data_IF_089383671516
#
_entry.id   IF_089383671516
#
_cell.length_a   1.000
_cell.length_b   1.000
_cell.length_c   1.000
_cell.angle_alpha   90.00
_cell.angle_beta   90.00
_cell.angle_gamma   90.00
#
_symmetry.space_group_name_H-M   'P 1'
#
loop_
_entity.id
_entity.type
_entity.pdbx_description
1 polymer ?
#
# COMPACT_ATOMS: atom_id res chain seq x y z
N UNK A 1 36.83 -8.88 -9.04
CA UNK A 1 35.92 -8.07 -9.57
C UNK A 1 34.35 -8.46 -9.10
N UNK A 2 33.45 -7.80 -8.34
CA UNK A 2 32.46 -8.33 -8.21
C UNK A 2 31.20 -8.61 -9.50
N UNK A 3 30.63 -9.38 -9.11
CA UNK A 3 29.49 -10.31 -10.21
C UNK A 3 28.99 -9.06 -10.15
N UNK A 4 27.47 -9.25 -11.25
CA UNK A 4 26.25 -8.57 -11.29
C UNK A 4 25.44 -8.94 -9.85
N UNK A 5 25.15 -10.18 -10.11
CA UNK A 5 24.87 -10.80 -9.24
C UNK A 5 25.14 -10.59 -7.57
N UNK A 6 26.16 -10.70 -7.66
CA UNK A 6 26.99 -10.35 -6.31
C UNK A 6 26.51 -9.01 -5.39
N UNK A 7 26.45 -8.22 -6.74
CA UNK A 7 26.00 -6.41 -6.64
C UNK A 7 24.57 -6.68 -6.08
N UNK A 8 23.19 -7.32 -6.90
CA UNK A 8 22.46 -7.28 -6.26
C UNK A 8 22.04 -8.33 -4.93
N UNK A 9 23.00 -8.86 -4.45
CA UNK A 9 22.89 -9.86 -3.10
C UNK A 9 23.52 -8.74 -2.08
N UNK A 10 23.88 -7.64 -2.45
CA UNK A 10 24.57 -6.32 -1.37
C UNK A 10 23.35 -5.71 -1.08
N UNK A 11 22.45 -5.04 -2.48
CA UNK A 11 21.82 -4.78 -2.59
C UNK A 11 20.37 -4.94 -1.35
N UNK A 12 20.42 -6.66 -1.86
CA UNK A 12 19.00 -7.43 -0.84
C UNK A 12 19.31 -7.30 0.69
N UNK A 13 20.68 -7.69 0.91
CA UNK A 13 20.99 -7.30 2.06
C UNK A 13 21.12 -5.83 2.79
N UNK A 14 21.47 -4.54 2.28
CA UNK A 14 21.18 -3.68 2.44
C UNK A 14 19.55 -3.09 2.80
N UNK A 15 18.72 -3.52 1.98
CA UNK A 15 17.46 -3.93 1.85
C UNK A 15 16.31 -4.11 3.56
N UNK A 16 17.02 -5.57 3.63
CA UNK A 16 16.85 -5.77 5.05
C UNK A 16 17.33 -5.49 6.06
N UNK A 17 19.24 -4.92 6.12
CA UNK A 17 19.19 -3.75 7.25
C UNK A 17 18.54 -2.48 7.46
N UNK A 18 17.52 -2.01 6.31
CA UNK A 18 17.02 -0.99 6.21
C UNK A 18 15.63 -0.87 6.63
N UNK A 19 15.14 -2.35 7.10
CA UNK A 19 13.74 -2.96 7.81
C UNK A 19 13.01 -3.71 6.37
N UNK A 20 13.48 -3.66 5.54
CA UNK A 20 12.49 -4.46 4.36
C UNK A 20 13.15 -6.43 4.45
N UNK A 21 12.69 -6.83 5.53
CA UNK A 21 13.12 -8.37 5.83
C UNK A 21 13.39 -8.99 5.03
N UNK A 22 12.21 -9.35 4.13
CA UNK A 22 11.74 -10.19 2.70
C UNK A 22 12.54 -9.46 0.85
N UNK A 23 13.29 -8.38 1.78
CA UNK A 23 14.29 -8.32 0.02
C UNK A 23 14.73 -9.60 0.02
N UNK A 24 14.37 -9.72 -1.78
CA UNK A 24 15.04 -10.68 -2.01
C UNK A 24 15.83 -10.43 -3.58
N UNK A 25 16.88 -11.22 -4.38
CA UNK A 25 16.96 -10.62 -5.49
C UNK A 25 16.00 -11.33 -6.86
N UNK A 26 15.55 -10.76 -7.76
CA UNK A 26 14.72 -11.03 -9.09
C UNK A 26 15.34 -12.37 -9.41
N UNK A 27 14.37 -13.71 -10.15
CA UNK A 27 15.35 -14.14 -10.68
C UNK A 27 15.48 -13.41 -12.25
N UNK A 28 16.56 -14.10 -12.80
CA UNK A 28 17.07 -13.46 -14.23
C UNK A 28 15.67 -13.94 -15.40
N UNK A 29 15.41 -12.72 -15.69
CA UNK A 29 14.20 -12.54 -16.43
C UNK A 29 13.79 -11.06 -16.81
N UNK A 30 12.51 -11.22 -17.66
CA UNK A 30 12.16 -9.74 -17.93
C UNK A 30 11.37 -8.81 -17.15
N UNK A 31 12.31 -9.01 -15.72
CA UNK A 31 11.66 -8.12 -14.68
C UNK A 31 11.44 -6.60 -14.37
N UNK A 32 11.88 -6.43 -16.00
CA UNK A 32 11.37 -4.74 -15.70
C UNK A 32 12.47 -3.44 -15.46
N UNK A 33 13.55 -4.13 -15.18
CA UNK A 33 14.46 -3.55 -14.81
C UNK A 33 14.64 -3.30 -13.16
N UNK A 34 13.84 -4.53 -12.29
CA UNK A 34 14.02 -4.18 -10.92
C UNK A 34 14.82 -5.79 -10.98
N UNK A 35 15.91 -5.52 -9.74
CA UNK A 35 16.75 -6.98 -9.50
C UNK A 35 16.73 -7.32 -8.27
N UNK A 36 15.98 -6.28 -7.37
CA UNK A 36 15.30 -6.68 -5.83
C UNK A 36 14.30 -6.16 -5.93
N UNK A 37 13.62 -7.11 -5.21
CA UNK A 37 12.02 -6.83 -4.59
C UNK A 37 11.39 -7.36 -3.35
N UNK A 38 11.08 -6.57 -2.40
CA UNK A 38 10.21 -6.82 -1.31
C UNK A 38 8.58 -6.75 -1.28
N UNK A 39 8.20 -7.04 -0.46
CA UNK A 39 6.49 -6.77 -0.46
C UNK A 39 6.14 -5.23 -0.55
N UNK A 40 7.27 -4.28 0.00
CA UNK A 40 6.83 -2.76 0.36
C UNK A 40 7.89 -2.04 -0.55
N UNK A 41 9.14 -2.56 -1.16
CA UNK A 41 10.02 -1.83 -1.81
C UNK A 41 10.59 -2.60 -3.45
N UNK A 42 10.80 -1.88 -4.20
CA UNK A 42 11.68 -2.82 -5.73
C UNK A 42 13.10 -1.92 -5.70
N UNK A 43 14.07 -2.14 -5.63
CA UNK A 43 15.14 -1.85 -5.99
C UNK A 43 15.81 -1.97 -7.71
N UNK A 44 16.84 -1.22 -7.96
CA UNK A 44 17.26 -1.44 -9.29
C UNK A 44 18.96 -1.01 -9.07
N UNK A 45 19.68 -1.67 -9.80
CA UNK A 45 21.19 -2.03 -8.97
C UNK A 45 22.68 -1.84 -10.20
N UNK A 46 22.92 -0.57 -10.90
CA UNK A 46 23.72 -0.45 -12.06
C UNK A 46 25.19 -0.71 -11.16
N UNK A 47 25.76 -1.84 -11.12
CA UNK A 47 27.42 -2.12 -11.32
C UNK A 47 28.48 -2.06 -12.24
N UNK A 48 27.85 -1.67 -13.12
CA UNK A 48 28.99 -1.35 -14.55
C UNK A 48 28.67 -0.17 -14.66
N UNK A 49 29.49 0.19 -16.38
CA UNK A 49 29.17 1.42 -17.15
C UNK A 49 29.00 2.82 -16.24
N UNK A 50 28.63 3.39 -17.31
CA UNK A 50 28.43 5.30 -16.95
C UNK A 50 27.86 5.59 -16.10
N UNK A 51 28.13 7.06 -15.31
CA UNK A 51 27.08 7.63 -14.37
C UNK A 51 25.50 7.24 -14.55
N UNK A 52 24.83 7.20 -13.47
CA UNK A 52 23.61 7.14 -13.35
C UNK A 52 22.90 8.23 -13.90
N UNK A 53 21.68 8.30 -14.94
CA UNK A 53 21.46 9.20 -15.17
C UNK A 53 19.60 9.59 -15.23
N UNK A 54 18.98 10.68 -15.13
CA UNK A 54 17.27 10.45 -15.23
C UNK A 54 16.70 9.27 -15.39
N UNK A 55 17.25 9.15 -16.82
CA UNK A 55 16.34 8.24 -17.61
C UNK A 55 16.28 6.77 -16.95
N UNK A 56 17.34 6.53 -16.25
CA UNK A 56 17.31 5.00 -15.37
C UNK A 56 16.55 5.16 -14.36
N UNK A 57 16.82 6.24 -13.64
CA UNK A 57 16.02 6.95 -12.64
C UNK A 57 14.10 6.73 -12.91
N UNK A 58 13.86 7.17 -13.84
CA UNK A 58 12.52 6.99 -14.59
C UNK A 58 12.41 5.53 -15.04
N UNK A 59 12.89 4.90 -15.30
CA UNK A 59 12.50 3.33 -15.20
C UNK A 59 12.25 2.77 -14.29
N UNK A 60 13.24 2.76 -12.50
CA UNK A 60 12.60 2.05 -11.86
C UNK A 60 11.33 2.98 -11.14
N UNK A 61 11.13 4.23 -11.72
CA UNK A 61 9.65 4.86 -11.19
C UNK A 61 8.53 4.36 -11.99
N UNK A 62 8.75 3.98 -12.95
CA UNK A 62 7.63 3.57 -13.97
C UNK A 62 7.35 1.86 -13.73
N UNK A 63 8.70 1.48 -12.90
CA UNK A 63 8.37 -0.31 -13.15
C UNK A 63 7.56 -0.67 -11.44
N UNK A 64 7.63 0.43 -10.90
CA UNK A 64 6.78 0.65 -9.31
C UNK A 64 5.20 0.15 -10.12
N UNK A 65 5.27 1.10 -11.43
CA UNK A 65 3.22 0.94 -11.63
C UNK A 65 2.84 1.90 -10.82
N UNK A 66 1.75 1.37 -10.66
CA UNK A 66 0.43 1.57 -9.74
C UNK A 66 0.47 1.47 -8.08
N UNK A 67 1.73 0.89 -8.00
CA UNK A 67 1.68 0.38 -6.64
C UNK A 67 2.64 1.01 -5.57
N UNK A 68 2.04 1.02 -4.21
CA UNK A 68 2.86 2.02 -3.68
C UNK A 68 3.55 1.61 -2.66
N UNK A 69 5.00 1.70 -3.34
CA UNK A 69 6.60 1.35 -3.09
C UNK A 69 7.52 2.03 -2.89
N UNK A 70 8.33 1.54 -1.65
CA UNK A 70 10.04 2.53 -1.68
C UNK A 70 10.66 1.69 -2.61
N UNK A 71 11.01 3.09 -3.34
CA UNK A 71 12.10 3.06 -4.47
C UNK A 71 13.58 3.03 -3.93
N UNK A 72 14.36 2.32 -4.16
CA UNK A 72 16.06 1.92 -4.16
C UNK A 72 16.71 2.22 -5.79
N UNK A 73 18.00 3.12 -5.93
CA UNK A 73 18.56 2.86 -6.67
C UNK A 73 20.01 2.19 -6.01
N UNK A 74 20.84 1.57 -6.32
CA UNK A 74 22.26 1.49 -6.19
C UNK A 74 22.96 1.05 -7.32
N UNK A 75 24.39 2.33 -7.24
CA UNK A 75 25.26 1.81 -8.10
C UNK A 75 26.69 2.30 -7.92
N UNK A 76 27.54 2.01 -8.69
CA UNK A 76 28.91 2.57 -8.27
C UNK A 76 29.44 3.92 -8.78
N UNK A 77 28.92 3.81 -9.92
CA UNK A 77 29.32 5.00 -10.66
C UNK A 77 28.88 6.44 -10.82
N UNK A 78 28.10 6.51 -9.37
CA UNK A 78 27.19 7.65 -8.69
C UNK A 78 26.04 8.00 -9.98
N UNK A 79 25.43 9.21 -9.28
CA UNK A 79 24.51 9.97 -10.36
C UNK A 79 24.41 11.29 -10.87
N UNK A 80 23.99 11.69 -11.88
CA UNK A 80 24.14 13.13 -12.69
C UNK A 80 22.98 13.97 -11.55
N UNK A 81 23.50 15.42 -11.51
CA UNK A 81 22.69 16.01 -11.14
C UNK A 81 20.95 15.81 -11.22
N UNK A 82 20.95 15.77 -12.48
CA UNK A 82 19.19 15.37 -13.56
C UNK A 82 18.52 14.18 -12.52
N UNK A 83 19.56 12.90 -12.21
CA UNK A 83 18.94 11.82 -11.73
C UNK A 83 18.81 12.37 -9.95
N UNK A 84 19.10 12.87 -9.60
CA UNK A 84 19.18 13.51 -7.57
C UNK A 84 18.10 14.22 -7.57
N UNK A 85 17.79 15.24 -9.07
CA UNK A 85 16.88 16.52 -8.70
C UNK A 85 15.43 15.07 -8.78
N UNK A 86 15.46 14.28 -9.72
CA UNK A 86 14.33 13.82 -10.18
C UNK A 86 14.07 12.80 -9.13
N UNK A 87 14.84 11.88 -8.55
CA UNK A 87 14.77 11.27 -7.46
C UNK A 87 14.38 11.88 -6.03
N UNK A 88 14.70 12.82 -5.87
CA UNK A 88 14.27 13.74 -4.75
C UNK A 88 12.90 13.86 -5.47
N UNK A 89 12.40 14.72 -5.94
CA UNK A 89 10.80 14.32 -6.44
C UNK A 89 9.84 13.22 -5.95
N UNK A 90 10.52 12.35 -6.98
CA UNK A 90 9.96 11.28 -6.81
C UNK A 90 10.26 10.26 -5.62
N UNK A 91 10.67 10.84 -4.82
CA UNK A 91 10.59 9.85 -3.48
C UNK A 91 12.12 8.73 -3.55
N UNK A 92 12.68 8.81 -4.42
CA UNK A 92 13.98 7.65 -4.47
C UNK A 92 15.10 7.40 -4.06
N UNK A 93 15.23 6.63 -2.82
CA UNK A 93 16.13 6.29 -2.18
C UNK A 93 17.73 6.14 -2.92
N UNK A 94 18.61 6.91 -3.43
CA UNK A 94 20.02 6.70 -4.28
C UNK A 94 20.94 6.35 -3.44
N UNK A 95 21.86 5.36 -4.00
CA UNK A 95 23.03 4.74 -2.67
C UNK A 95 24.29 4.73 -4.19
N UNK A 96 25.39 5.25 -3.50
CA UNK A 96 26.55 4.16 -3.76
C UNK A 96 27.22 3.47 -2.99
N UNK A 97 27.94 2.36 -3.47
CA UNK A 97 28.72 1.65 -2.56
C UNK A 97 29.84 1.88 -3.15
N UNK A 98 30.94 2.06 -2.35
CA UNK A 98 32.51 1.95 -2.21
C UNK A 98 32.74 0.26 -2.50
N UNK A 99 34.31 -0.09 -2.59
CA UNK A 99 34.80 -1.56 -2.95
C UNK A 99 34.79 -2.45 -1.70
N UNK A 100 34.16 -1.93 -0.94
CA UNK A 100 34.10 -2.24 0.90
C UNK A 100 32.64 -2.46 0.95
N UNK A 101 32.05 -2.01 0.75
CA UNK A 101 30.34 -2.47 0.20
C UNK A 101 29.29 -1.03 1.27
N UNK A 102 30.08 -0.23 1.43
CA UNK A 102 29.98 1.05 2.48
C UNK A 102 28.81 1.96 1.52
N UNK A 103 27.75 2.06 2.13
CA UNK A 103 26.66 2.65 1.44
C UNK A 103 26.63 4.46 1.86
N UNK A 104 26.83 5.12 0.77
CA UNK A 104 26.58 6.49 1.11
C UNK A 104 25.32 7.38 0.09
N UNK A 105 24.52 8.18 1.09
CA UNK A 105 23.68 8.29 0.26
C UNK A 105 23.59 9.18 -0.71
N UNK A 106 22.57 9.24 -1.51
CA UNK A 106 22.62 10.30 -2.47
C UNK A 106 21.18 11.39 -2.54
N UNK A 107 20.67 11.22 -2.02
CA UNK A 107 19.15 11.59 -1.84
C UNK A 107 18.43 11.53 -0.30
N UNK A 108 17.29 13.01 -0.38
CA UNK A 108 16.95 12.97 0.94
C UNK A 108 16.26 11.59 1.32
N UNK A 109 15.67 10.58 0.81
CA UNK A 109 14.99 9.43 0.95
C UNK A 109 16.07 8.81 1.25
N UNK A 110 16.53 7.90 0.83
CA UNK A 110 18.45 7.36 1.02
C UNK A 110 18.95 8.00 2.61
N UNK A 111 19.01 9.22 2.94
CA UNK A 111 19.17 9.66 3.77
C UNK A 111 18.59 9.00 5.21
N UNK A 112 17.12 9.41 5.27
CA UNK A 112 16.07 8.60 6.06
C UNK A 112 15.58 6.79 5.92
N UNK A 113 16.19 6.28 5.25
CA UNK A 113 16.39 4.93 5.19
C UNK A 113 17.42 4.39 6.36
N UNK A 114 18.30 5.21 5.76
CA UNK A 114 19.83 4.94 6.45
C UNK A 114 19.27 5.62 8.45
N UNK A 115 19.14 6.79 8.67
CA UNK A 115 18.48 7.45 9.62
C UNK A 115 17.23 6.06 10.37
N UNK A 116 16.30 5.66 9.52
CA UNK A 116 15.47 5.04 9.81
C UNK A 116 16.21 3.47 10.96
N UNK A 117 17.57 2.53 9.80
CA UNK A 117 18.22 2.14 10.49
C UNK A 117 18.79 1.71 11.42
N UNK A 118 20.28 3.29 11.72
CA UNK A 118 20.90 3.50 12.47
C UNK A 118 20.24 3.65 13.84
N UNK A 119 18.75 3.65 14.30
CA UNK A 119 18.23 4.04 15.29
C UNK A 119 18.10 2.52 15.91
N UNK A 120 18.90 2.57 17.14
CA UNK A 120 18.74 1.17 17.71
C UNK A 120 17.53 1.14 18.19
N UNK A 121 17.20 -0.16 17.94
CA UNK A 121 15.32 -0.91 18.15
C UNK A 121 15.26 -0.19 19.59
N UNK A 122 14.35 0.70 19.99
CA UNK A 122 14.30 1.40 21.12
C UNK A 122 13.38 -0.04 21.52
N UNK A 123 14.18 -1.11 22.67
CA UNK A 123 13.55 -2.34 22.96
C UNK A 123 12.31 -2.00 23.04
N UNK A 124 11.71 -2.46 22.50
CA UNK A 124 9.58 -2.37 22.45
C UNK A 124 9.32 -2.55 23.32
N UNK A 125 9.34 -1.76 24.79
CA UNK A 125 8.95 -2.18 25.82
C UNK A 125 7.48 -3.27 25.65
N UNK A 126 7.87 -4.77 25.72
CA UNK A 126 6.65 -5.84 25.98
C UNK A 126 5.26 -5.41 25.19
N UNK A 127 4.83 -5.70 24.36
CA UNK A 127 3.80 -4.59 23.66
C UNK A 127 2.86 -4.38 24.47
N UNK A 128 2.85 -2.63 25.38
CA UNK A 128 1.78 -2.39 25.46
C UNK A 128 0.81 -2.28 25.02
N UNK A 129 -0.47 -2.78 24.88
CA UNK A 129 -1.28 -3.59 24.33
C UNK A 129 -2.26 -1.99 23.56
N UNK A 130 -2.57 -2.13 21.86
CA UNK A 130 -3.24 -0.46 21.41
C UNK A 130 -4.24 -0.05 22.50
N UNK A 131 -3.74 1.33 23.22
CA UNK A 131 -5.52 1.65 23.40
C UNK A 131 -6.11 1.85 22.58
N UNK A 132 -7.31 1.35 23.23
CA UNK A 132 -8.42 1.51 22.94
C UNK A 132 -9.32 2.50 21.63
N UNK A 133 -9.01 3.69 22.18
CA UNK A 133 -9.02 4.65 21.35
C UNK A 133 -8.63 5.05 20.04
N UNK A 134 -7.94 4.43 19.33
CA UNK A 134 -7.30 4.71 18.00
C UNK A 134 -7.66 3.68 17.12
N UNK A 135 -8.17 2.62 17.46
CA UNK A 135 -8.67 1.82 16.58
C UNK A 135 -9.92 1.36 16.37
N UNK A 136 -10.99 1.76 17.37
CA UNK A 136 -12.00 2.50 17.13
C UNK A 136 -12.74 3.19 15.97
N UNK A 137 -11.92 4.75 15.89
CA UNK A 137 -12.47 4.84 14.64
C UNK A 137 -12.17 4.66 13.13
N UNK A 138 -11.38 4.17 12.81
CA UNK A 138 -11.36 3.41 11.59
C UNK A 138 -12.11 2.54 10.81
N UNK A 139 -12.48 1.58 12.42
CA UNK A 139 -13.76 0.92 11.88
C UNK A 139 -15.64 1.01 12.30
N UNK A 140 -15.39 1.65 12.61
CA UNK A 140 -16.59 2.13 12.85
C UNK A 140 -17.76 3.46 12.53
N UNK A 141 -16.85 4.15 11.30
CA UNK A 141 -17.07 5.47 10.81
C UNK A 141 -18.54 5.07 9.73
N UNK A 142 -19.02 3.83 9.85
CA UNK A 142 -20.34 3.08 9.28
C UNK A 142 -20.76 3.02 10.04
N UNK A 143 -20.59 3.05 10.95
CA UNK A 143 -21.80 2.78 12.40
C UNK A 143 -22.59 4.18 12.52
N UNK A 144 -21.84 4.95 12.85
CA UNK A 144 -22.03 5.92 12.91
C UNK A 144 -22.78 6.75 11.77
N UNK A 145 -22.59 6.68 10.48
CA UNK A 145 -23.87 6.60 8.95
C UNK A 145 -24.85 5.99 9.08
N UNK A 146 -24.87 4.84 9.52
CA UNK A 146 -26.30 3.93 9.83
C UNK A 146 -26.95 4.49 10.73
N UNK A 147 -26.39 4.92 11.91
CA UNK A 147 -27.37 5.69 12.89
C UNK A 147 -27.76 6.77 12.47
N UNK A 148 -27.25 7.72 11.73
CA UNK A 148 -27.50 8.76 10.96
C UNK A 148 -28.85 8.63 10.05
N UNK A 149 -28.27 7.28 8.80
CA UNK A 149 -28.97 7.15 8.51
C UNK A 149 -30.44 6.90 8.66
N UNK A 150 -31.06 5.91 9.84
CA UNK A 150 -31.92 5.64 10.72
C UNK A 150 -32.73 7.01 11.22
N UNK A 151 -31.87 7.47 11.70
CA UNK A 151 -32.62 8.52 12.92
C UNK A 151 -33.61 9.93 12.02
N UNK A 152 -32.83 9.48 10.55
CA UNK A 152 -33.20 10.83 9.25
C UNK A 152 -34.66 9.80 8.58
N UNK A 153 -34.83 8.77 8.47
CA UNK A 153 -35.72 7.72 7.56
C UNK A 153 -36.97 7.80 8.84
N UNK A 154 -37.03 7.65 10.09
CA UNK A 154 -38.07 7.69 10.98
C UNK A 154 -39.31 8.40 10.95
N UNK A 155 -38.47 10.11 11.33
CA UNK A 155 -39.26 11.60 10.98
C UNK A 155 -39.87 11.50 9.94
N UNK A 156 -39.72 10.99 8.76
CA UNK A 156 -39.94 11.09 7.37
C UNK A 156 -40.80 10.03 7.05
N UNK A 157 -41.15 8.90 7.34
CA UNK A 157 -42.02 8.00 7.86
C UNK A 157 -43.20 8.70 8.39
N UNK A 158 -43.09 9.18 9.71
CA UNK A 158 -43.74 9.48 11.01
C UNK A 158 -44.71 10.73 10.61
N UNK A 159 -44.24 11.61 9.69
CA UNK A 159 -44.59 12.64 8.98
C UNK A 159 -45.63 12.17 7.89
N UNK A 160 -45.00 11.41 7.29
CA UNK A 160 -45.57 10.43 6.21
C UNK A 160 -46.88 9.98 5.96
N UNK A 161 -47.23 8.79 7.21
CA UNK A 161 -48.18 8.99 8.02
C UNK A 161 -48.88 9.58 8.46
N UNK A 162 -48.63 10.63 8.84
CA UNK A 162 -49.71 11.99 9.38
C UNK A 162 -50.51 12.57 8.86
N UNK A 163 -49.59 13.08 7.58
CA UNK A 163 -50.10 14.08 6.11
C UNK A 163 -51.31 12.65 5.94
N UNK A 164 -50.98 11.06 5.98
CA UNK A 164 -51.70 10.45 4.81
C UNK A 164 -52.94 10.67 6.37
N UNK A 165 -52.83 10.65 7.72
CA UNK A 165 -54.15 10.51 8.68
C UNK A 165 -55.16 12.24 8.92
N UNK A 166 -54.02 12.94 8.26
CA UNK A 166 -55.01 14.55 8.43
C UNK A 166 -55.98 14.80 7.06
N UNK A 167 -55.97 14.20 6.09
CA UNK A 167 -56.48 14.52 5.23
C UNK A 167 -56.00 15.45 4.04
N UNK A 168 -54.87 15.99 3.92
CA UNK A 168 -54.66 16.97 3.23
C UNK A 168 -54.09 16.64 1.67
N UNK A 169 -54.58 16.87 0.93
CA UNK A 169 -55.01 16.76 -0.42
C UNK A 169 -53.93 17.03 -1.54
N UNK A 170 -52.62 17.42 -0.94
CA UNK A 170 -51.97 17.92 -1.99
C UNK A 170 -50.53 17.27 -1.98
N UNK A 171 -49.51 15.74 -2.29
CA UNK A 171 -48.75 15.29 -2.48
C UNK A 171 -47.93 15.69 -3.45
N UNK A 172 -47.21 17.09 -3.21
CA UNK A 172 -46.32 17.53 -4.09
C UNK A 172 -44.52 17.00 -4.15
N UNK A 173 -44.87 16.09 -4.96
CA UNK A 173 -43.72 14.95 -5.49
C UNK A 173 -42.77 14.48 -4.63
N UNK A 174 -42.90 13.39 -4.81
CA UNK A 174 -42.23 12.07 -4.02
C UNK A 174 -42.42 10.72 -3.33
N UNK A 175 -43.38 10.30 -4.77
CA UNK A 175 -43.85 8.54 -4.49
C UNK A 175 -43.03 7.45 -3.59
N UNK A 176 -43.22 7.40 -2.67
CA UNK A 176 -43.35 6.69 -1.50
C UNK A 176 -42.95 5.20 -2.32
N UNK A 177 -43.52 4.18 -3.14
CA UNK A 177 -42.74 2.92 -3.73
C UNK A 177 -41.40 2.81 -3.89
N UNK A 178 -40.65 4.18 -4.89
CA UNK A 178 -39.71 3.91 -5.09
C UNK A 178 -38.54 4.66 -3.95
N UNK A 179 -38.78 4.82 -3.06
CA UNK A 179 -37.88 4.95 -1.75
C UNK A 179 -38.11 3.38 -1.11
N UNK A 180 -39.05 3.35 -1.04
CA UNK A 180 -39.23 1.63 -0.42
C UNK A 180 -38.43 0.28 -1.86
N UNK A 181 -38.50 0.91 -2.76
CA UNK A 181 -37.24 -0.17 -3.96
C UNK A 181 -36.09 0.53 -4.09
N UNK A 182 -35.53 1.60 -3.77
CA UNK A 182 -34.22 1.56 -3.55
C UNK A 182 -33.57 0.93 -2.10
N UNK A 183 -34.60 1.04 -0.85
CA UNK A 183 -34.27 0.33 0.32
C UNK A 183 -34.17 -0.96 0.24
N UNK A 184 -34.78 -1.68 -0.79
CA UNK A 184 -35.02 -2.90 -0.77
C UNK A 184 -34.01 -3.70 -1.43
N UNK A 185 -33.32 -2.95 -2.39
CA UNK A 185 -32.63 -3.01 -3.69
C UNK A 185 -31.00 -2.84 -2.85
N UNK A 186 -31.07 -1.79 -2.52
CA UNK A 186 -29.69 -1.49 -1.21
C UNK A 186 -29.31 -2.98 -0.50
N UNK A 187 -30.13 -3.09 0.06
CA UNK A 187 -30.31 -3.64 1.23
C UNK A 187 -30.01 -5.98 0.67
N UNK A 188 -30.56 -6.36 -0.44
CA UNK A 188 -30.21 -7.18 -1.27
C UNK A 188 -28.23 -6.78 -1.85
N UNK A 189 -28.24 -6.00 -2.19
CA UNK A 189 -26.91 -5.74 -2.83
C UNK A 189 -26.02 -6.10 -1.82
N UNK A 190 -25.57 -5.40 -0.67
CA UNK A 190 -25.39 -5.34 0.81
C UNK A 190 -25.13 -6.96 0.92
N UNK A 191 -26.30 -7.60 1.22
CA UNK A 191 -25.99 -9.01 1.62
C UNK A 191 -25.34 -9.59 0.46
N UNK A 192 -25.16 -9.56 -0.48
CA UNK A 192 -24.49 -10.39 -1.38
C UNK A 192 -23.27 -10.06 -1.57
N UNK A 193 -22.77 -8.61 -1.15
CA UNK A 193 -21.36 -8.22 -0.88
C UNK A 193 -20.52 -8.92 0.37
N UNK A 194 -21.33 -8.91 1.29
CA UNK A 194 -21.25 -9.12 2.79
C UNK A 194 -20.57 -10.99 2.33
N UNK A 195 -21.56 -11.73 1.67
CA UNK A 195 -21.33 -13.06 1.71
C UNK A 195 -19.65 -13.29 0.68
N UNK A 196 -19.62 -12.60 0.06
CA UNK A 196 -18.66 -12.94 -0.89
C UNK A 196 -17.10 -12.04 -0.45
N UNK A 197 -17.34 -11.57 0.90
CA UNK A 197 -16.21 -11.14 1.58
C UNK A 197 -15.98 -12.03 2.85
N UNK A 198 -16.90 -12.89 3.41
CA UNK A 198 -16.85 -14.19 4.15
C UNK A 198 -15.85 -15.14 3.51
N UNK A 199 -16.25 -15.40 2.37
CA UNK A 199 -15.61 -16.27 1.55
C UNK A 199 -14.51 -16.36 1.09
N UNK A 200 -13.83 -15.27 1.20
CA UNK A 200 -12.65 -14.36 1.06
C UNK A 200 -11.36 -14.57 1.90
N UNK A 201 -12.03 -14.54 3.00
CA UNK A 201 -11.47 -14.32 4.44
C UNK A 201 -11.65 -15.50 5.00
N UNK A 202 -12.37 -16.85 4.63
CA UNK A 202 -11.81 -18.42 5.09
C UNK A 202 -10.85 -18.94 4.46
N UNK A 203 -10.04 -19.51 6.03
CA UNK A 203 -8.98 -20.51 5.46
C UNK A 203 -8.81 -21.83 4.69
N UNK A 204 -10.14 -21.92 4.07
CA UNK A 204 -10.06 -23.45 3.58
C UNK A 204 -9.83 -23.81 1.99
N UNK A 205 -9.13 -22.60 1.67
CA UNK A 205 -8.59 -22.42 0.05
C UNK A 205 -7.49 -23.25 0.36
N UNK A 206 -6.66 -23.58 1.33
CA UNK A 206 -5.49 -23.73 1.45
C UNK A 206 -5.23 -24.89 1.86
N UNK A 207 -5.93 -26.20 1.08
CA UNK A 207 -5.66 -27.39 1.54
C UNK A 207 -6.29 -28.68 0.28
N UNK A 208 -5.47 -28.42 -0.84
CA UNK A 208 -5.75 -30.15 -1.38
C UNK A 208 -4.71 -30.19 -2.70
N UNK A 209 -3.41 -30.24 -2.37
CA UNK A 209 -2.32 -30.78 -3.42
C UNK A 209 -1.75 -31.92 -3.47
N UNK A 210 -2.19 -32.99 -4.45
CA UNK A 210 -1.87 -34.85 -3.61
C UNK A 210 -0.36 -34.88 -3.63
N UNK A 211 0.33 -35.51 -3.52
CA UNK A 211 1.54 -35.81 -3.32
C UNK A 211 2.08 -36.59 -4.70
N UNK A 212 3.05 -35.83 -5.32
CA UNK A 212 3.06 -36.45 -6.60
C UNK A 212 4.06 -37.72 -6.20
N UNK A 213 4.38 -38.63 -7.04
CA UNK A 213 4.95 -40.13 -7.36
C UNK A 213 6.41 -39.74 -7.53
#
# INVERSE_FOLDING_TARGET
MATDRQAEQMAAAAMRSMGFADAQETPVGPDGGVDVRSRRAIAQVKFRGAQTGRVDVQRLVGARGREVLDLFFFTIAGYSARAVEYATEMDVALFTYDPTGALSPHSPAAVRHLQAAARPATPVPAAVPPSPGRVWWRRNWWKAVTVFCWASVVPLLVDAIRATAAGEDDPGWGNPPLALGIAVVGTLVWRRQARRRQERSSPRAQLHLPPRP
#
